data_IF_535790546118
#
_entry.id   IF_535790546118
#
_cell.length_a   1.000
_cell.length_b   1.000
_cell.length_c   1.000
_cell.angle_alpha   90.00
_cell.angle_beta   90.00
_cell.angle_gamma   90.00
#
_symmetry.space_group_name_H-M   'P 1'
#
loop_
_entity.id
_entity.type
_entity.pdbx_description
1 polymer ?
#
# COMPACT_ATOMS: atom_id res chain seq x y z
N UNK A 1 10.18 -11.46 -18.55
CA UNK A 1 9.97 -10.50 -19.56
C UNK A 1 11.86 -10.52 -20.47
N UNK A 2 12.68 -10.83 -19.96
CA UNK A 2 13.98 -11.17 -20.80
C UNK A 2 13.93 -12.45 -21.78
N UNK A 3 13.15 -13.71 -21.07
CA UNK A 3 12.35 -14.76 -22.00
C UNK A 3 11.48 -14.51 -23.04
N UNK A 4 10.85 -13.37 -22.48
CA UNK A 4 9.64 -13.09 -23.75
C UNK A 4 10.10 -12.45 -24.90
N UNK A 5 11.47 -11.25 -24.69
CA UNK A 5 11.58 -10.10 -25.38
C UNK A 5 10.61 -9.03 -25.20
N UNK A 6 10.28 -8.75 -24.06
CA UNK A 6 9.11 -7.87 -23.60
C UNK A 6 9.35 -6.70 -22.26
N UNK A 7 9.43 -5.58 -22.89
CA UNK A 7 9.74 -4.62 -22.32
C UNK A 7 9.00 -4.20 -21.13
N UNK A 8 9.31 -3.26 -20.10
CA UNK A 8 8.46 -3.03 -18.61
C UNK A 8 7.59 -1.86 -18.93
N UNK A 9 7.83 -0.87 -19.66
CA UNK A 9 7.28 0.19 -20.07
C UNK A 9 6.08 0.11 -20.82
N UNK A 10 5.94 -0.93 -21.49
CA UNK A 10 5.37 -1.42 -22.40
C UNK A 10 4.03 -1.93 -22.04
N UNK A 11 4.71 -3.41 -21.18
CA UNK A 11 4.01 -3.72 -20.54
C UNK A 11 2.63 -3.24 -19.49
N UNK A 12 3.15 -2.25 -18.77
CA UNK A 12 2.38 -1.57 -18.04
C UNK A 12 1.88 -0.58 -18.47
N UNK A 13 1.97 -0.35 -19.65
CA UNK A 13 1.55 0.74 -20.29
C UNK A 13 0.05 -0.18 -20.96
N UNK A 14 0.23 -1.04 -21.63
CA UNK A 14 -0.31 -1.85 -22.21
C UNK A 14 -1.94 -2.36 -20.83
N UNK A 15 -0.71 -3.14 -20.28
CA UNK A 15 -1.57 -3.23 -19.24
C UNK A 15 -3.01 -1.91 -18.51
N UNK A 16 -2.23 -0.77 -18.66
CA UNK A 16 -2.93 0.56 -18.11
C UNK A 16 -3.91 0.43 -18.98
N UNK A 17 -3.81 0.58 -20.09
CA UNK A 17 -4.60 1.06 -21.66
C UNK A 17 -6.06 0.47 -21.10
N UNK A 18 -5.52 -1.38 -21.02
CA UNK A 18 -6.93 -2.11 -20.91
C UNK A 18 -8.02 -1.71 -19.89
N UNK A 19 -7.53 -1.04 -18.48
CA UNK A 19 -8.17 -0.37 -17.79
C UNK A 19 -9.07 0.65 -17.91
N UNK A 20 -7.96 1.59 -18.78
CA UNK A 20 -8.31 2.96 -19.31
C UNK A 20 -9.98 2.87 -19.89
N UNK A 21 -9.84 1.66 -20.96
CA UNK A 21 -10.61 1.13 -21.67
C UNK A 21 -12.05 0.36 -21.28
N UNK A 22 -11.96 -0.01 -20.22
CA UNK A 22 -12.59 -0.77 -19.39
C UNK A 22 -13.41 0.21 -18.07
N UNK A 23 -12.79 1.66 -17.89
CA UNK A 23 -13.23 2.73 -17.07
C UNK A 23 -14.22 3.67 -17.63
N UNK A 24 -13.64 3.34 -19.00
CA UNK A 24 -14.38 4.87 -19.33
C UNK A 24 -15.81 4.06 -20.40
N UNK A 25 -15.67 2.51 -20.56
CA UNK A 25 -16.92 1.46 -21.13
C UNK A 25 -18.28 1.16 -19.72
N UNK A 26 -17.37 1.24 -18.57
CA UNK A 26 -18.01 0.50 -17.54
C UNK A 26 -17.58 0.62 -16.42
N UNK A 27 -17.69 1.46 -15.81
CA UNK A 27 -16.57 1.98 -14.86
C UNK A 27 -17.14 0.97 -13.10
N UNK A 28 -18.31 0.59 -13.09
CA UNK A 28 -19.09 0.25 -11.98
C UNK A 28 -18.58 -1.69 -12.31
N UNK A 29 -18.48 -1.84 -13.41
CA UNK A 29 -17.90 -3.14 -13.39
C UNK A 29 -16.61 -3.28 -13.37
N UNK A 30 -15.81 -2.41 -13.78
CA UNK A 30 -14.12 -2.28 -13.51
C UNK A 30 -14.09 -2.33 -11.70
N UNK A 31 -14.64 -1.48 -11.25
CA UNK A 31 -14.79 -1.18 -9.41
C UNK A 31 -15.27 -3.00 -8.73
N UNK A 32 -15.98 -3.41 -9.21
CA UNK A 32 -16.77 -4.44 -8.96
C UNK A 32 -15.86 -5.53 -8.06
N UNK A 33 -14.74 -6.09 -8.41
CA UNK A 33 -13.94 -6.89 -8.26
C UNK A 33 -12.59 -5.58 -7.31
N UNK A 34 -12.72 -4.76 -6.99
CA UNK A 34 -12.22 -3.85 -6.21
C UNK A 34 -12.44 -3.63 -4.52
N UNK A 35 -13.39 -4.12 -4.14
CA UNK A 35 -14.08 -4.07 -3.08
C UNK A 35 -12.89 -4.27 -1.24
N UNK A 36 -13.08 -2.81 -1.05
CA UNK A 36 -12.30 -2.52 0.15
C UNK A 36 -12.99 -3.64 1.20
N UNK A 37 -11.76 -3.99 2.17
CA UNK A 37 -12.35 -4.41 3.28
C UNK A 37 -12.93 -4.00 4.59
N UNK A 38 -14.23 -4.98 4.86
CA UNK A 38 -15.10 -3.63 5.58
C UNK A 38 -14.40 -3.14 6.75
N UNK A 39 -14.73 -1.88 7.29
CA UNK A 39 -14.33 -0.79 8.49
C UNK A 39 -12.95 -0.25 8.01
N UNK A 40 -11.63 -0.77 7.19
CA UNK A 40 -10.87 -0.33 6.61
C UNK A 40 -10.91 1.07 5.86
N UNK A 41 -11.97 1.70 5.45
CA UNK A 41 -11.94 2.84 5.00
C UNK A 41 -12.02 4.15 5.65
N UNK A 42 -12.98 3.55 6.63
CA UNK A 42 -13.52 4.54 7.89
C UNK A 42 -12.63 4.93 9.06
N UNK A 43 -11.78 3.37 8.86
CA UNK A 43 -10.39 3.88 10.19
C UNK A 43 -9.17 4.79 9.15
N UNK A 44 -9.24 4.40 7.66
CA UNK A 44 -8.67 5.72 7.02
C UNK A 44 -8.90 6.81 7.33
N UNK A 45 -9.85 7.05 6.97
CA UNK A 45 -10.60 8.48 7.29
C UNK A 45 -10.23 8.84 8.62
N UNK A 46 -10.70 8.23 9.58
CA UNK A 46 -10.39 8.94 10.87
C UNK A 46 -8.89 9.31 10.98
N UNK A 47 -8.26 7.85 10.46
CA UNK A 47 -6.78 8.33 11.23
C UNK A 47 -6.36 9.79 10.03
N UNK A 48 -7.04 10.14 8.92
CA UNK A 48 -7.03 11.20 8.16
C UNK A 48 -7.35 12.65 8.78
N UNK A 49 -8.18 12.65 9.53
CA UNK A 49 -9.18 13.76 10.38
C UNK A 49 -8.20 14.15 11.73
N UNK A 50 -7.18 13.18 11.75
CA UNK A 50 -6.39 14.03 13.19
C UNK A 50 -5.41 14.73 12.93
N UNK A 51 -5.00 15.38 13.91
CA UNK A 51 -4.14 16.22 14.23
C UNK A 51 -2.63 15.53 14.29
N UNK A 52 -2.50 14.48 14.90
CA UNK A 52 -0.99 13.93 15.20
C UNK A 52 -0.92 12.46 14.17
N UNK A 53 -1.65 12.40 13.07
CA UNK A 53 -1.48 11.53 12.58
C UNK A 53 -1.00 11.52 11.20
N UNK A 54 0.13 11.24 10.02
CA UNK A 54 -0.03 11.39 8.69
C UNK A 54 -0.48 10.13 8.03
N UNK A 55 -1.31 10.31 7.02
CA UNK A 55 -1.37 8.84 6.55
C UNK A 55 -1.08 8.82 4.88
N UNK A 56 0.06 8.04 4.23
CA UNK A 56 0.85 8.11 3.05
C UNK A 56 0.10 6.72 2.51
N UNK A 57 -0.09 6.45 1.33
CA UNK A 57 -0.54 5.57 0.64
C UNK A 57 1.09 5.24 -0.21
N UNK A 58 1.48 4.20 -0.10
CA UNK A 58 3.13 3.78 -1.29
C UNK A 58 2.48 2.53 -1.43
N UNK A 59 2.19 2.58 -3.16
CA UNK A 59 1.72 1.45 -3.92
C UNK A 59 2.51 1.05 -5.37
N UNK A 60 1.99 -0.10 -5.53
CA UNK A 60 2.99 -0.88 -7.42
C UNK A 60 1.59 -0.84 -8.12
N UNK A 61 0.77 0.10 -8.13
CA UNK A 61 -0.72 0.08 -8.40
C UNK A 61 -0.50 2.09 -9.30
N UNK A 62 -0.72 1.43 -10.33
CA UNK A 62 -0.71 3.25 -10.80
C UNK A 62 -1.46 3.66 -10.43
N UNK A 63 -1.30 5.08 -9.71
CA UNK A 63 -1.79 5.80 -8.83
C UNK A 63 -2.97 6.12 -8.94
N UNK A 64 -3.15 6.56 -10.49
CA UNK A 64 -5.10 7.14 -10.33
C UNK A 64 -6.04 5.83 -10.48
N UNK A 65 -5.52 4.80 -10.43
CA UNK A 65 -6.53 3.82 -10.19
C UNK A 65 -6.54 3.45 -9.08
N UNK A 66 -5.59 3.45 -8.10
CA UNK A 66 -5.81 3.38 -6.65
C UNK A 66 -6.61 4.58 -6.29
N UNK A 67 -6.52 6.11 -6.19
CA UNK A 67 -6.88 6.77 -5.84
C UNK A 67 -8.66 6.52 -6.47
N UNK A 68 -8.96 6.64 -7.92
CA UNK A 68 -10.34 5.79 -8.10
C UNK A 68 -11.32 5.38 -7.34
N UNK A 69 -10.60 3.84 -6.87
CA UNK A 69 -11.02 2.67 -5.96
C UNK A 69 -10.90 3.25 -4.67
N UNK A 70 -10.45 4.05 -4.11
CA UNK A 70 -10.39 4.56 -2.90
C UNK A 70 -11.51 5.44 -2.77
N UNK A 71 -11.73 6.69 -3.63
CA UNK A 71 -12.76 7.64 -3.55
C UNK A 71 -14.19 6.93 -3.36
N UNK A 72 -13.98 5.62 -4.56
CA UNK A 72 -15.35 5.47 -5.05
C UNK A 72 -16.07 4.20 -3.98
N UNK A 73 -15.22 2.96 -3.54
CA UNK A 73 -15.39 2.46 -2.88
C UNK A 73 -15.42 2.88 -1.56
N UNK A 74 -14.80 3.65 -1.05
CA UNK A 74 -14.04 3.93 0.28
C UNK A 74 -14.71 5.67 0.70
N UNK A 75 -15.35 6.27 0.07
CA UNK A 75 -15.39 7.59 -0.13
C UNK A 75 -14.28 8.25 0.81
N UNK A 76 -12.79 7.73 0.11
CA UNK A 76 -11.65 7.77 0.75
C UNK A 76 -10.83 9.09 -0.02
N UNK A 77 -10.59 10.65 0.08
CA UNK A 77 -9.79 11.30 -0.42
C UNK A 77 -8.46 11.29 -0.33
N UNK A 78 -7.11 10.83 -0.68
CA UNK A 78 -6.07 10.65 -0.76
C UNK A 78 -5.51 11.78 -1.63
N UNK A 79 -4.80 12.81 -0.75
CA UNK A 79 -4.23 14.28 -1.37
C UNK A 79 -2.98 13.66 -2.40
N UNK A 80 -2.90 14.31 -3.65
CA UNK A 80 -1.72 14.16 -4.54
C UNK A 80 -0.35 13.58 -4.20
N UNK A 81 0.10 14.65 -3.13
CA UNK A 81 1.54 14.56 -2.04
C UNK A 81 1.59 13.54 -1.28
N UNK A 82 0.30 12.90 -1.08
CA UNK A 82 0.31 11.38 0.08
C UNK A 82 0.43 10.20 -1.00
N UNK A 83 -0.02 10.06 -2.36
CA UNK A 83 -0.49 9.20 -3.26
C UNK A 83 1.17 8.61 -3.70
N UNK A 84 1.95 7.90 -3.51
CA UNK A 84 3.34 7.53 -3.90
C UNK A 84 3.38 6.19 -4.48
N UNK A 85 3.42 6.21 -6.01
CA UNK A 85 2.78 5.00 -6.81
C UNK A 85 4.14 4.70 -7.95
N UNK A 86 4.36 3.83 -7.11
CA UNK A 86 5.71 2.98 -7.70
C UNK A 86 5.95 2.31 -8.98
N UNK A 87 4.59 2.20 -9.53
CA UNK A 87 4.51 1.31 -11.06
C UNK A 87 5.46 1.61 -12.36
N UNK A 88 5.10 3.00 -12.06
CA UNK A 88 5.86 3.50 -13.62
C UNK A 88 7.16 4.72 -13.06
N UNK A 89 7.33 4.91 -12.01
CA UNK A 89 8.35 5.30 -11.78
C UNK A 89 10.02 4.29 -11.46
N UNK A 90 9.16 3.32 -11.22
CA UNK A 90 10.09 2.17 -11.26
C UNK A 90 10.93 2.55 -9.51
N UNK A 91 10.89 3.55 -8.73
CA UNK A 91 11.31 3.46 -8.01
C UNK A 91 10.84 2.56 -6.06
N UNK A 92 12.43 1.78 -6.36
CA UNK A 92 11.73 1.11 -4.61
C UNK A 92 10.85 1.37 -3.67
N UNK A 93 9.93 0.91 -3.01
CA UNK A 93 8.93 1.43 -1.82
C UNK A 93 10.31 1.87 -0.50
N UNK A 94 11.79 1.35 -0.39
CA UNK A 94 12.46 1.34 0.40
C UNK A 94 12.82 3.17 0.38
N UNK A 95 13.05 3.44 -0.87
CA UNK A 95 13.36 4.51 -1.25
C UNK A 95 12.21 5.91 -1.29
N UNK A 96 11.20 4.99 -1.23
CA UNK A 96 10.08 6.06 -0.66
C UNK A 96 9.97 6.07 0.49
N UNK A 97 10.11 5.44 1.31
CA UNK A 97 10.18 5.86 2.82
C UNK A 97 11.40 6.08 3.40
N UNK A 98 12.07 6.36 2.63
CA UNK A 98 13.46 7.34 3.13
C UNK A 98 13.65 8.83 2.86
N UNK A 99 12.60 8.95 2.08
CA UNK A 99 11.66 10.62 1.90
C UNK A 99 11.22 10.77 2.95
N UNK A 100 10.13 10.31 3.47
CA UNK A 100 9.46 10.44 4.37
C UNK A 100 10.78 10.85 6.03
N UNK A 101 10.99 12.20 6.17
CA UNK A 101 11.62 12.65 6.62
C UNK A 101 12.23 12.49 8.32
N UNK A 102 13.00 12.62 8.63
CA UNK A 102 13.17 12.42 9.89
C UNK A 102 12.58 13.77 11.45
N UNK A 103 12.28 14.93 10.62
CA UNK A 103 11.47 15.71 11.32
C UNK A 103 10.62 15.63 12.36
N UNK A 104 10.98 15.89 13.36
CA UNK A 104 10.34 15.12 14.57
C UNK A 104 10.18 14.02 14.74
N UNK A 105 9.88 13.13 16.16
CA UNK A 105 9.73 12.42 16.57
C UNK A 105 8.51 11.59 16.35
N UNK A 106 8.10 11.37 14.79
CA UNK A 106 6.73 10.73 14.60
C UNK A 106 7.48 9.18 14.49
N UNK A 107 6.25 8.40 15.29
CA UNK A 107 6.22 6.77 15.17
C UNK A 107 5.91 6.83 14.02
N UNK A 108 6.59 6.00 13.16
CA UNK A 108 6.91 5.52 11.60
C UNK A 108 6.55 4.31 11.50
N UNK A 109 4.94 3.98 11.23
CA UNK A 109 4.52 2.70 10.81
C UNK A 109 4.55 2.17 9.11
N UNK A 110 4.55 1.25 9.35
CA UNK A 110 4.32 0.50 7.44
C UNK A 110 4.00 -0.53 7.78
N UNK A 111 2.67 -0.52 7.16
CA UNK A 111 1.89 -1.43 6.90
C UNK A 111 1.45 -2.25 5.80
N UNK A 112 1.88 -3.17 5.08
CA UNK A 112 1.76 -4.00 3.67
C UNK A 112 1.11 -5.50 3.85
N UNK A 113 1.15 -5.95 2.81
CA UNK A 113 0.30 -7.17 2.58
C UNK A 113 0.85 -7.92 1.81
N UNK A 114 2.86 -7.39 1.53
CA UNK A 114 3.88 -8.68 0.64
C UNK A 114 4.62 -8.78 1.76
N UNK A 115 4.83 -9.68 2.46
CA UNK A 115 6.07 -10.04 3.23
C UNK A 115 7.34 -9.77 2.22
N UNK A 116 7.56 -9.44 1.07
CA UNK A 116 9.22 -9.79 0.67
C UNK A 116 9.16 -8.17 0.00
N UNK A 117 8.37 -7.01 0.57
CA UNK A 117 8.70 -5.76 0.46
C UNK A 117 9.18 -5.65 2.08
N UNK A 118 8.22 -5.94 3.36
CA UNK A 118 8.58 -5.63 4.54
C UNK A 118 9.85 -6.42 4.92
N UNK A 119 10.13 -7.59 4.17
CA UNK A 119 11.59 -8.14 4.12
C UNK A 119 12.46 -7.01 3.42
N UNK A 120 12.61 -6.30 2.45
CA UNK A 120 13.51 -5.40 1.83
C UNK A 120 13.91 -4.47 2.77
N UNK A 121 12.85 -3.76 3.90
CA UNK A 121 12.55 -2.69 4.93
C UNK A 121 13.31 -3.54 6.15
N UNK A 122 12.73 -4.80 6.21
CA UNK A 122 13.66 -4.90 7.29
C UNK A 122 15.18 -5.26 7.99
N UNK A 123 15.92 -5.00 6.26
CA UNK A 123 17.43 -5.52 5.69
C UNK A 123 17.64 -3.90 5.29
N UNK A 124 16.99 -3.09 5.53
CA UNK A 124 17.77 -2.06 5.41
C UNK A 124 17.85 -0.91 6.88
N UNK A 125 19.04 -1.10 7.32
CA UNK A 125 19.54 -0.41 8.25
C UNK A 125 19.20 1.37 8.77
N UNK A 126 19.11 1.75 7.62
CA UNK A 126 18.47 3.13 7.70
C UNK A 126 17.10 3.20 7.77
N UNK A 127 16.15 2.07 7.95
CA UNK A 127 15.26 2.08 8.13
C UNK A 127 14.50 1.22 9.31
N UNK A 128 15.14 1.25 10.44
CA UNK A 128 14.83 0.34 11.45
C UNK A 128 14.18 1.12 12.25
N UNK A 129 13.97 2.32 12.14
CA UNK A 129 12.81 3.68 12.99
C UNK A 129 11.29 3.26 12.73
N UNK A 130 11.13 2.35 11.21
CA UNK A 130 9.93 1.79 11.14
C UNK A 130 9.63 0.93 12.15
N UNK A 131 8.37 1.29 12.19
CA UNK A 131 7.34 -0.44 12.75
C UNK A 131 6.62 -1.37 11.31
N UNK A 132 6.93 -2.36 11.04
CA UNK A 132 6.68 -3.02 10.40
C UNK A 132 5.53 -4.34 10.55
N UNK A 133 4.34 -4.11 9.55
CA UNK A 133 3.47 -4.70 9.85
C UNK A 133 2.95 -5.46 7.99
N UNK A 134 3.17 -6.77 8.37
CA UNK A 134 2.09 -7.90 7.63
C UNK A 134 0.95 -7.98 7.75
N UNK A 135 -0.14 -7.57 7.04
CA UNK A 135 -1.50 -7.58 7.24
C UNK A 135 -1.88 -9.01 6.51
N UNK A 136 -2.45 -9.87 7.84
CA UNK A 136 -2.94 -11.30 7.74
C UNK A 136 -4.27 -11.52 6.47
N UNK A 137 -4.61 -10.18 5.72
CA UNK A 137 -5.35 -10.68 4.81
C UNK A 137 -4.83 -9.69 3.44
N UNK A 138 -5.51 -10.23 2.23
CA UNK A 138 -4.39 -9.54 1.03
C UNK A 138 -3.78 -10.77 0.22
N UNK A 139 -2.83 -10.65 -0.23
CA UNK A 139 -2.40 -11.65 -0.76
C UNK A 139 -1.15 -12.65 -0.79
N UNK A 140 -1.02 -12.74 1.09
CA UNK A 140 -0.25 -13.11 1.70
C UNK A 140 -0.54 -15.14 1.92
N UNK A 141 0.09 -15.70 1.60
CA UNK A 141 0.02 -17.09 2.66
C UNK A 141 0.02 -17.46 3.63
N UNK A 142 -0.35 -19.05 3.73
CA UNK A 142 -0.11 -19.03 5.43
C UNK A 142 1.33 -19.16 5.82
N UNK A 143 2.10 -19.94 5.03
CA UNK A 143 3.82 -19.97 5.14
C UNK A 143 4.60 -18.76 4.87
N UNK A 144 4.09 -17.65 4.46
CA UNK A 144 4.08 -16.18 4.48
C UNK A 144 4.27 -15.61 5.70
N UNK A 145 3.18 -16.36 6.15
CA UNK A 145 2.64 -15.36 7.58
C UNK A 145 3.22 -15.83 8.60
N UNK A 146 3.99 -17.40 8.43
CA UNK A 146 4.67 -17.51 9.22
C UNK A 146 6.26 -17.56 9.45
N UNK A 147 6.67 -17.35 7.82
CA UNK A 147 7.90 -16.66 8.19
C UNK A 147 7.79 -15.41 8.69
N UNK A 148 6.88 -14.24 8.46
CA UNK A 148 6.79 -13.11 9.10
C UNK A 148 6.75 -13.48 10.58
N UNK A 149 5.92 -13.77 11.44
CA UNK A 149 6.06 -14.52 12.58
C UNK A 149 7.24 -14.95 13.24
N UNK A 150 7.81 -15.31 12.39
CA UNK A 150 9.57 -15.90 12.83
C UNK A 150 10.85 -14.37 12.73
N UNK A 151 10.33 -13.76 11.91
CA UNK A 151 11.15 -12.41 11.77
C UNK A 151 10.96 -11.48 12.65
N UNK A 152 12.10 -11.31 13.51
CA UNK A 152 11.73 -9.90 15.25
C UNK A 152 11.76 -8.34 14.55
N UNK A 153 11.52 -8.15 13.12
CA UNK A 153 11.31 -7.22 13.26
C UNK A 153 9.54 -6.95 12.68
N UNK A 154 9.20 -7.88 12.12
CA UNK A 154 7.80 -7.65 11.55
C UNK A 154 6.60 -8.49 12.15
N UNK A 155 5.69 -7.49 12.41
CA UNK A 155 4.14 -8.08 13.27
C UNK A 155 3.22 -8.42 12.30
N UNK A 156 3.02 -9.28 12.30
CA UNK A 156 1.46 -10.37 11.63
C UNK A 156 0.20 -9.37 12.47
N UNK A 157 -0.57 -8.89 11.64
CA UNK A 157 -2.00 -8.19 12.09
C UNK A 157 -3.26 -8.71 11.48
N UNK A 158 -4.39 -8.65 12.34
CA UNK A 158 -5.52 -9.05 11.23
C UNK A 158 -5.99 -7.50 11.11
N UNK A 159 -7.31 -7.62 10.59
CA UNK A 159 -7.98 -6.21 10.14
C UNK A 159 -8.42 -5.45 11.15
N UNK A 160 -9.03 -6.23 12.45
CA UNK A 160 -9.47 -5.68 13.61
C UNK A 160 -8.11 -5.03 14.22
N UNK A 161 -7.15 -5.67 14.09
CA UNK A 161 -5.88 -4.86 14.87
C UNK A 161 -5.40 -3.46 14.40
N UNK A 162 -5.70 -3.49 13.21
CA UNK A 162 -5.06 -2.62 11.91
C UNK A 162 -6.51 -1.37 12.37
N UNK A 163 -7.29 -1.58 11.89
CA UNK A 163 -8.08 -0.43 12.55
C UNK A 163 -8.31 -0.18 14.06
N UNK A 164 -7.82 -0.98 14.86
CA UNK A 164 -7.35 -0.32 16.21
C UNK A 164 -6.49 0.43 16.18
N UNK A 165 -5.40 0.11 15.47
CA UNK A 165 -4.19 0.96 15.15
C UNK A 165 -4.14 2.03 14.49
N UNK A 166 -5.61 2.21 13.82
CA UNK A 166 -5.49 3.73 13.37
C UNK A 166 -6.02 4.59 14.37
N UNK A 167 -6.91 3.98 15.40
CA UNK A 167 -7.63 5.10 16.02
C UNK A 167 -6.60 4.91 17.35
N UNK A 168 -6.17 4.29 17.77
CA UNK A 168 -5.14 4.47 19.03
C UNK A 168 -3.29 4.95 18.34
N UNK A 169 -2.97 5.66 17.76
CA UNK A 169 -2.07 6.12 17.28
C UNK A 169 -1.77 7.24 18.49
#
# INVERSE_FOLDING_TARGET
MQRWGLDRAMMVEAFGRIRDDWIEEDFDGWLEPNALYPGVAEAVKRAQARSDAAVKIVTTKQGRFALAIMERMGGLVIPEEDMFSTTVSGIPKTDVLRTFGTEGKWRKIFVEDKLSTLEKVSKADDLNEWELYLVNWGYNTPEERARANANPRIKVIGVDAFINMLEAA
#
